data_IF_537128247115
#
_entry.id   IF_537128247115
#
_cell.length_a   1.000
_cell.length_b   1.000
_cell.length_c   1.000
_cell.angle_alpha   90.00
_cell.angle_beta   90.00
_cell.angle_gamma   90.00
#
_symmetry.space_group_name_H-M   'P 1'
#
loop_
_entity.id
_entity.type
_entity.pdbx_description
1 polymer ?
#
# COMPACT_ATOMS: atom_id res chain seq x y z
N UNK A 1 -58.67 -24.76 30.18
CA UNK A 1 -58.24 -25.49 29.38
C UNK A 1 -57.90 -24.76 27.97
N UNK A 2 -56.95 -24.83 27.54
CA UNK A 2 -55.57 -25.43 27.02
C UNK A 2 -54.61 -24.31 26.88
N UNK A 3 -53.55 -24.04 27.44
CA UNK A 3 -52.04 -24.26 27.15
C UNK A 3 -51.50 -23.59 25.19
N UNK A 4 -51.18 -22.55 25.73
CA UNK A 4 -50.27 -21.78 24.42
C UNK A 4 -49.11 -22.31 24.89
N UNK A 5 -48.38 -23.37 24.83
CA UNK A 5 -47.06 -23.86 24.70
C UNK A 5 -46.44 -23.83 23.71
N UNK A 6 -45.44 -23.48 24.00
CA UNK A 6 -44.40 -23.77 22.36
C UNK A 6 -44.58 -22.42 21.25
N UNK A 7 -43.92 -21.26 21.59
CA UNK A 7 -42.53 -21.50 20.41
C UNK A 7 -41.92 -19.64 20.78
N UNK A 8 -40.49 -19.80 20.13
CA UNK A 8 -39.97 -18.58 20.30
C UNK A 8 -39.01 -18.71 21.58
N UNK A 9 -37.46 -19.24 21.35
CA UNK A 9 -36.41 -18.84 20.33
C UNK A 9 -35.56 -19.86 20.93
N UNK A 10 -35.47 -20.94 20.61
CA UNK A 10 -33.80 -21.69 20.10
C UNK A 10 -33.15 -20.99 19.29
N UNK A 11 -32.20 -19.93 19.52
CA UNK A 11 -31.00 -19.48 19.26
C UNK A 11 -30.04 -20.00 19.27
N UNK A 12 -30.04 -21.15 17.93
CA UNK A 12 -29.18 -22.22 17.55
C UNK A 12 -27.50 -21.12 17.18
N UNK A 13 -26.48 -21.35 17.95
CA UNK A 13 -25.23 -20.68 17.87
C UNK A 13 -24.91 -21.29 16.52
N UNK A 14 -25.36 -20.62 15.30
CA UNK A 14 -24.72 -20.56 14.13
C UNK A 14 -23.43 -19.85 13.91
N UNK A 15 -22.55 -20.42 14.80
CA UNK A 15 -21.25 -20.24 14.38
C UNK A 15 -20.96 -20.77 13.04
N UNK A 16 -21.22 -19.90 11.97
CA UNK A 16 -20.95 -19.94 10.72
C UNK A 16 -19.62 -20.17 10.75
N UNK A 17 -18.78 -21.15 10.17
CA UNK A 17 -17.58 -21.26 9.89
C UNK A 17 -17.26 -20.42 8.85
N UNK A 18 -17.13 -19.07 9.53
CA UNK A 18 -16.31 -17.99 8.23
C UNK A 18 -14.89 -19.11 7.83
N UNK A 19 -14.55 -19.53 6.66
CA UNK A 19 -13.05 -19.60 5.99
C UNK A 19 -12.19 -18.55 6.42
N UNK A 20 -11.33 -18.89 7.29
CA UNK A 20 -10.40 -18.09 7.34
C UNK A 20 -9.34 -17.73 6.14
N UNK A 21 -9.66 -16.91 5.27
CA UNK A 21 -9.01 -16.81 4.08
C UNK A 21 -7.81 -16.34 4.77
N UNK A 22 -7.11 -17.43 4.55
CA UNK A 22 -5.44 -17.43 5.00
C UNK A 22 -4.77 -16.48 3.57
N UNK A 23 -5.34 -15.22 3.74
CA UNK A 23 -4.27 -14.62 3.02
C UNK A 23 -2.96 -14.96 2.99
N UNK A 24 -2.60 -15.58 2.08
CA UNK A 24 -1.56 -15.87 1.54
C UNK A 24 -0.28 -14.81 1.97
N UNK A 25 0.54 -15.31 3.13
CA UNK A 25 1.22 -13.94 3.75
C UNK A 25 2.34 -14.18 2.95
N UNK A 26 2.18 -12.64 2.10
CA UNK A 26 3.32 -12.17 1.29
C UNK A 26 3.85 -11.62 1.96
N UNK A 27 5.99 -12.77 1.56
CA UNK A 27 7.16 -12.34 2.45
C UNK A 27 6.99 -10.80 2.58
N UNK A 28 7.63 -10.80 3.97
CA UNK A 28 7.71 -8.97 4.12
C UNK A 28 8.86 -8.71 2.95
N UNK A 29 8.60 -6.96 3.12
CA UNK A 29 9.51 -6.60 1.99
C UNK A 29 10.68 -6.54 2.64
N UNK A 30 11.29 -6.70 2.03
CA UNK A 30 13.02 -6.57 2.99
C UNK A 30 13.44 -4.95 2.27
N UNK A 31 13.41 -4.46 3.55
CA UNK A 31 13.51 -2.68 2.98
C UNK A 31 15.18 -2.43 3.14
N UNK A 32 15.46 -1.16 2.31
CA UNK A 32 16.77 -1.23 2.04
C UNK A 32 17.08 0.30 2.33
N UNK A 33 18.12 0.96 1.73
CA UNK A 33 18.35 2.25 2.63
C UNK A 33 17.48 3.15 1.87
N UNK A 34 17.42 4.50 2.52
CA UNK A 34 17.01 5.32 1.63
C UNK A 34 17.57 5.61 0.88
N UNK A 35 17.17 5.60 -0.39
CA UNK A 35 18.26 6.64 -1.46
C UNK A 35 17.00 7.47 -2.54
N UNK A 36 16.67 8.68 -2.28
CA UNK A 36 15.67 9.29 -2.70
C UNK A 36 15.86 9.58 -3.86
N UNK A 37 17.34 9.94 -4.40
CA UNK A 37 16.98 10.38 -6.51
C UNK A 37 16.44 8.77 -6.80
N UNK A 38 17.13 7.62 -6.77
CA UNK A 38 17.05 6.25 -7.09
C UNK A 38 15.50 6.27 -7.20
N UNK A 39 14.70 6.05 -5.94
CA UNK A 39 13.14 6.37 -5.90
C UNK A 39 12.21 7.49 -6.53
N UNK A 40 12.94 8.69 -6.85
CA UNK A 40 12.39 9.50 -7.56
C UNK A 40 12.15 8.97 -9.50
N UNK A 41 13.52 8.65 -9.39
CA UNK A 41 13.73 7.82 -11.11
C UNK A 41 13.01 6.75 -11.17
N UNK A 42 13.02 5.97 -10.13
CA UNK A 42 11.77 5.05 -10.26
C UNK A 42 10.31 5.41 -10.36
N UNK A 43 9.82 6.23 -9.75
CA UNK A 43 8.52 6.48 -9.30
C UNK A 43 7.93 7.08 -10.75
N UNK A 44 9.19 7.94 -11.23
CA UNK A 44 8.88 8.48 -12.91
C UNK A 44 8.48 7.67 -13.69
N UNK A 45 9.61 6.52 -14.13
CA UNK A 45 9.63 5.66 -14.65
C UNK A 45 8.24 5.24 -14.73
N UNK A 46 7.63 4.73 -13.43
CA UNK A 46 6.94 3.52 -13.53
C UNK A 46 5.18 4.42 -13.76
N UNK A 47 5.59 5.57 -13.08
CA UNK A 47 4.39 6.81 -13.59
C UNK A 47 3.96 6.95 -15.14
N UNK A 48 5.24 7.02 -15.66
CA UNK A 48 5.43 7.78 -17.26
C UNK A 48 4.28 6.09 -17.80
N UNK A 49 4.55 4.59 -17.15
CA UNK A 49 4.09 4.08 -17.60
C UNK A 49 2.72 3.92 -17.41
N UNK A 50 1.81 4.82 -16.29
CA UNK A 50 0.78 4.58 -16.49
C UNK A 50 0.21 3.90 -15.27
N UNK A 51 1.61 3.37 -14.28
CA UNK A 51 1.00 2.80 -13.09
C UNK A 51 0.73 4.11 -12.19
N UNK A 52 -0.08 3.45 -11.53
CA UNK A 52 -0.81 4.40 -9.79
C UNK A 52 0.67 4.51 -8.73
N UNK A 53 0.65 5.51 -8.18
CA UNK A 53 1.61 5.83 -6.92
C UNK A 53 1.99 4.85 -6.28
N UNK A 54 0.73 3.79 -5.55
CA UNK A 54 0.63 3.27 -4.54
C UNK A 54 1.72 1.76 -5.57
N UNK A 55 1.05 1.15 -6.54
CA UNK A 55 1.95 0.49 -7.66
C UNK A 55 3.56 0.65 -7.95
N UNK A 56 3.80 1.71 -8.46
CA UNK A 56 4.83 2.99 -8.26
C UNK A 56 6.26 2.57 -7.22
N UNK A 57 5.58 2.78 -6.13
CA UNK A 57 6.31 2.82 -4.46
C UNK A 57 6.32 1.03 -4.26
N UNK A 58 5.58 0.52 -4.81
CA UNK A 58 6.08 -1.23 -4.21
C UNK A 58 6.99 -1.47 -5.11
N UNK A 59 7.41 -0.87 -6.40
CA UNK A 59 8.77 -0.98 -7.02
C UNK A 59 9.69 -0.52 -6.44
N UNK A 60 9.69 0.82 -5.73
CA UNK A 60 10.88 1.43 -4.72
C UNK A 60 11.26 0.54 -3.45
N UNK A 61 10.13 -0.38 -3.09
CA UNK A 61 10.19 -1.68 -2.14
C UNK A 61 11.10 -2.53 -2.86
N UNK A 62 10.65 -3.38 -3.90
CA UNK A 62 11.27 -3.96 -4.26
C UNK A 62 12.80 -3.94 -4.44
N UNK A 63 13.12 -2.47 -4.79
CA UNK A 63 13.84 -2.51 -5.09
C UNK A 63 15.26 -1.32 -4.34
N UNK A 64 14.96 -1.87 -3.17
CA UNK A 64 15.53 -1.72 -1.96
C UNK A 64 15.90 -0.28 -1.77
N UNK A 65 15.21 0.79 -2.27
CA UNK A 65 15.77 2.05 -2.03
C UNK A 65 14.65 2.74 -0.87
N UNK A 66 14.28 2.11 -0.41
CA UNK A 66 13.63 2.59 0.92
C UNK A 66 14.03 1.77 1.75
N UNK A 67 13.76 2.88 3.07
CA UNK A 67 14.07 2.01 4.74
C UNK A 67 12.94 1.97 5.26
N UNK A 68 11.69 2.35 5.15
CA UNK A 68 10.63 2.17 6.05
C UNK A 68 10.18 3.45 6.94
N UNK A 69 11.30 4.57 7.03
CA UNK A 69 10.91 6.08 7.47
C UNK A 69 10.27 6.73 6.77
N UNK A 70 9.59 7.68 7.53
CA UNK A 70 8.73 9.02 7.16
C UNK A 70 9.93 9.88 6.72
N UNK A 71 11.16 10.03 7.45
CA UNK A 71 12.34 10.46 7.04
C UNK A 71 12.68 10.72 5.70
N UNK A 72 12.50 9.22 5.49
CA UNK A 72 13.15 9.35 3.37
C UNK A 72 11.76 9.52 2.61
N UNK A 73 10.64 9.62 3.16
CA UNK A 73 9.28 9.54 2.30
C UNK A 73 9.74 10.63 2.39
N UNK A 74 10.10 12.37 2.75
CA UNK A 74 10.09 13.82 2.41
C UNK A 74 11.51 13.48 2.12
N UNK A 75 12.15 13.02 1.93
CA UNK A 75 13.53 13.48 1.36
C UNK A 75 13.18 12.61 -0.40
N UNK A 76 12.44 11.94 -0.59
CA UNK A 76 12.20 11.48 -1.68
C UNK A 76 11.26 12.78 -2.32
N UNK A 77 10.44 13.33 -1.60
CA UNK A 77 9.44 14.30 -2.19
C UNK A 77 10.12 15.40 -2.24
N UNK A 78 11.96 15.73 -1.69
CA UNK A 78 12.73 16.93 -1.37
C UNK A 78 13.30 17.04 -3.03
N UNK A 79 14.17 15.77 -2.90
CA UNK A 79 14.64 14.57 -4.26
C UNK A 79 13.80 15.35 -5.74
N UNK A 80 12.42 14.76 -5.21
CA UNK A 80 11.35 15.27 -6.48
C UNK A 80 11.42 16.56 -6.78
N UNK A 81 11.26 17.40 -6.17
CA UNK A 81 11.16 19.10 -6.50
C UNK A 81 12.28 19.41 -7.13
N UNK A 82 13.70 19.17 -6.83
CA UNK A 82 15.03 19.35 -7.59
C UNK A 82 14.80 18.55 -8.81
N UNK A 83 14.35 17.53 -9.15
CA UNK A 83 14.89 16.60 -9.90
C UNK A 83 13.13 16.74 -11.15
N UNK A 84 12.74 17.85 -10.97
CA UNK A 84 11.39 18.24 -11.70
C UNK A 84 11.46 18.13 -13.10
N UNK A 85 12.71 18.81 -13.55
CA UNK A 85 12.62 18.59 -14.77
C UNK A 85 12.70 17.60 -15.46
N UNK A 86 13.64 16.76 -14.80
CA UNK A 86 14.34 14.91 -15.46
C UNK A 86 13.47 14.16 -15.15
N UNK A 87 12.45 14.15 -14.08
CA UNK A 87 11.38 13.62 -12.94
C UNK A 87 9.84 14.04 -13.54
N UNK A 88 9.24 14.72 -14.19
CA UNK A 88 8.27 15.51 -14.60
C UNK A 88 7.23 14.47 -14.19
N UNK A 89 6.72 13.29 -14.01
CA UNK A 89 5.29 12.70 -13.95
C UNK A 89 5.69 12.34 -12.14
N UNK A 90 6.75 12.64 -11.27
CA UNK A 90 7.14 11.98 -10.43
C UNK A 90 6.85 13.30 -9.28
N UNK A 91 7.43 14.43 -10.05
CA UNK A 91 6.94 15.69 -9.67
C UNK A 91 5.29 16.34 -9.10
N UNK A 92 4.96 16.13 -10.64
CA UNK A 92 3.34 16.50 -10.93
C UNK A 92 2.58 15.04 -9.37
N UNK A 93 2.79 13.92 -9.38
CA UNK A 93 2.49 13.22 -8.77
C UNK A 93 2.22 14.04 -7.21
N UNK A 94 3.62 14.01 -6.87
CA UNK A 94 3.51 14.06 -5.33
C UNK A 94 3.29 15.53 -5.18
N UNK A 95 3.44 16.87 -6.20
CA UNK A 95 3.28 17.89 -5.48
C UNK A 95 2.55 18.52 -5.75
N UNK A 96 1.40 17.96 -7.35
CA UNK A 96 0.42 18.79 -8.21
C UNK A 96 -1.21 18.43 -8.27
N UNK A 97 -0.75 17.14 -7.47
CA UNK A 97 -1.96 15.95 -7.28
C UNK A 97 -2.51 15.36 -5.83
#
# INVERSE_FOLDING_TARGET
MASIKLLFLSFALLVGAIPANHAKDSEPFKLGKCNPVGAVKTLNSELEKGKSLNDSFTVVLRSNQFDGSNACITFIREASMELRESAPHTFKKLWLE
#
